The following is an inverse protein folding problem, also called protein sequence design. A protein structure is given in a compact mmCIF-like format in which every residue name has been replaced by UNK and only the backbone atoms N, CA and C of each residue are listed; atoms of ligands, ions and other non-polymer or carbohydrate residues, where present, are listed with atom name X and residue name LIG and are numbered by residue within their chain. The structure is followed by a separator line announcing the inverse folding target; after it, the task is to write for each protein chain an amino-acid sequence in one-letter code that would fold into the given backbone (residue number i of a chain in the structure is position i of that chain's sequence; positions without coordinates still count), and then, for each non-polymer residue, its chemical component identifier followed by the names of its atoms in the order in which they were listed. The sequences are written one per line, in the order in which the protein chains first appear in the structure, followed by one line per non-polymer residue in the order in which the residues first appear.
data_IF_521275757335
#
_entry.id   IF_521275757335
#
_cell.length_a   1.000
_cell.length_b   1.000
_cell.length_c   1.000
_cell.angle_alpha   90.00
_cell.angle_beta   90.00
_cell.angle_gamma   90.00
#
_symmetry.space_group_name_H-M   'P 1'
#
loop_
_entity.id
_entity.type
_entity.pdbx_description
1 polymer ?
#
# COMPACT_ATOMS: atom_id res chain seq x y z
N UNK A 1 -6.59 17.65 -55.18
CA UNK A 1 -6.56 15.71 -54.90
C UNK A 1 -5.47 14.64 -54.25
N UNK A 2 -3.98 15.46 -54.92
CA UNK A 2 -3.00 14.36 -54.09
C UNK A 2 -2.99 14.91 -52.80
N UNK A 3 -3.12 15.99 -52.50
CA UNK A 3 -2.93 16.57 -51.20
C UNK A 3 -3.88 16.11 -49.90
N UNK A 4 -5.15 15.66 -50.48
CA UNK A 4 -6.05 15.44 -49.36
C UNK A 4 -5.96 14.20 -49.04
N UNK A 5 -5.64 13.46 -50.23
CA UNK A 5 -5.32 11.89 -50.39
C UNK A 5 -4.10 11.51 -48.92
N UNK A 6 -2.68 12.64 -48.88
CA UNK A 6 -1.75 11.88 -48.13
C UNK A 6 -2.33 12.39 -46.64
N UNK A 7 -3.32 13.63 -46.73
CA UNK A 7 -3.74 13.91 -45.31
C UNK A 7 -4.66 12.65 -45.00
N UNK A 8 -5.61 12.31 -45.22
CA UNK A 8 -6.37 10.58 -44.81
C UNK A 8 -5.54 10.24 -44.69
N UNK A 9 -4.56 9.06 -45.43
CA UNK A 9 -3.91 8.27 -45.32
C UNK A 9 -3.32 8.45 -44.01
N UNK A 10 -3.12 10.14 -43.47
CA UNK A 10 -1.98 10.28 -42.18
C UNK A 10 -3.05 10.30 -40.79
N UNK A 11 -4.38 10.71 -41.48
CA UNK A 11 -5.30 10.23 -40.31
C UNK A 11 -5.40 9.19 -39.68
N UNK A 12 -5.56 8.15 -41.15
CA UNK A 12 -5.90 6.39 -41.13
C UNK A 12 -4.42 5.85 -40.30
N UNK A 13 -3.24 6.43 -40.56
CA UNK A 13 -2.35 5.76 -40.05
C UNK A 13 -2.47 6.13 -38.02
N UNK A 14 -2.40 7.28 -37.87
CA UNK A 14 -2.65 7.73 -36.55
C UNK A 14 -3.24 7.16 -35.59
N UNK A 15 -4.50 6.83 -36.54
CA UNK A 15 -5.84 6.50 -35.42
C UNK A 15 -5.50 4.58 -35.09
N UNK A 16 -4.98 4.18 -36.54
CA UNK A 16 -4.18 2.58 -36.06
C UNK A 16 -3.14 2.28 -35.17
N UNK A 17 -2.68 3.72 -34.89
CA UNK A 17 -1.21 3.17 -33.78
C UNK A 17 -2.06 3.57 -32.36
N UNK A 18 -3.11 3.81 -32.51
CA UNK A 18 -3.64 4.49 -30.84
C UNK A 18 -4.52 2.79 -30.55
N UNK A 19 -4.49 2.30 -31.51
CA UNK A 19 -5.56 0.84 -31.06
C UNK A 19 -4.83 -0.52 -30.77
N UNK A 20 -3.60 -0.74 -30.65
CA UNK A 20 -3.37 -1.94 -29.98
C UNK A 20 -3.00 -1.61 -28.86
N UNK A 21 -4.10 -1.74 -27.96
CA UNK A 21 -4.11 -1.78 -26.75
C UNK A 21 -2.97 -2.92 -26.31
N UNK A 22 -1.72 -2.43 -26.09
CA UNK A 22 -0.78 -3.79 -25.66
C UNK A 22 -1.31 -4.08 -23.94
N UNK A 23 -1.56 -5.35 -23.50
CA UNK A 23 -2.47 -5.85 -22.47
C UNK A 23 -0.90 -6.40 -21.95
N UNK A 24 -0.40 -5.75 -21.16
CA UNK A 24 0.73 -5.51 -19.94
C UNK A 24 0.14 -5.94 -18.23
N UNK A 25 0.34 -7.18 -18.10
CA UNK A 25 0.42 -8.04 -16.80
C UNK A 25 0.50 -6.95 -15.51
N UNK A 26 -0.58 -6.78 -14.69
CA UNK A 26 0.13 -6.46 -13.28
C UNK A 26 1.98 -6.27 -12.72
N UNK A 27 2.25 -5.13 -12.10
CA UNK A 27 4.08 -5.76 -11.98
C UNK A 27 3.82 -5.93 -10.72
N UNK A 28 3.12 -6.77 -10.10
CA UNK A 28 2.90 -7.93 -8.80
C UNK A 28 1.45 -8.94 -9.34
N UNK A 29 1.96 -10.23 -8.23
CA UNK A 29 1.09 -10.85 -8.33
C UNK A 29 -0.22 -10.39 -7.24
N UNK A 30 -1.17 -10.93 -7.59
CA UNK A 30 -2.54 -9.93 -7.34
C UNK A 30 -2.75 -10.01 -5.79
N UNK A 31 -2.07 -10.76 -5.05
CA UNK A 31 -1.98 -11.05 -3.29
C UNK A 31 -1.46 -9.60 -2.54
N UNK A 32 -0.14 -8.88 -3.75
CA UNK A 32 0.37 -7.90 -3.05
C UNK A 32 -0.57 -6.36 -3.37
N UNK A 33 -1.37 -6.76 -4.10
CA UNK A 33 -2.46 -5.48 -4.44
C UNK A 33 -3.70 -5.59 -2.60
N UNK A 34 -3.64 -6.72 -2.29
CA UNK A 34 -4.89 -7.03 -1.19
C UNK A 34 -4.31 -6.15 -0.30
N UNK A 35 -5.15 -5.72 1.00
CA UNK A 35 -5.17 -5.09 2.18
C UNK A 35 -6.20 -4.14 2.27
N UNK A 36 -5.98 -3.36 3.58
CA UNK A 36 -6.56 -2.10 3.99
C UNK A 36 -6.38 -0.80 3.43
N UNK A 37 -6.95 0.07 2.79
CA UNK A 37 -6.43 1.41 2.02
C UNK A 37 -7.28 2.23 2.69
N UNK A 38 -6.99 3.59 3.22
CA UNK A 38 -7.84 4.65 4.58
C UNK A 38 -7.46 5.62 3.51
N UNK A 39 -8.66 6.21 3.05
CA UNK A 39 -8.64 8.21 2.98
C UNK A 39 -9.10 8.99 4.04
N UNK A 40 -8.63 10.18 4.67
CA UNK A 40 -9.21 10.33 5.58
C UNK A 40 -10.67 10.96 5.57
N UNK A 41 -11.11 11.27 4.17
CA UNK A 41 -12.69 11.61 4.30
C UNK A 41 -13.64 10.60 3.37
N UNK A 42 -13.19 9.22 3.21
CA UNK A 42 -13.86 8.37 2.59
C UNK A 42 -13.72 7.12 3.65
N UNK A 43 -13.18 6.70 4.15
CA UNK A 43 -12.94 5.91 5.46
C UNK A 43 -11.93 4.55 4.74
N UNK A 44 -12.06 3.72 5.20
CA UNK A 44 -11.08 2.35 4.99
C UNK A 44 -11.93 1.73 3.82
N UNK A 45 -11.32 1.09 2.50
CA UNK A 45 -11.65 0.39 1.60
C UNK A 45 -11.00 -0.88 1.81
N UNK A 46 -10.82 -2.06 1.85
CA UNK A 46 -10.56 -3.37 2.11
C UNK A 46 -10.46 -4.11 0.43
N UNK A 47 -9.48 -4.35 0.12
CA UNK A 47 -9.25 -5.25 -1.37
C UNK A 47 -8.83 -6.47 -0.65
N UNK A 48 -9.43 -7.37 -1.18
CA UNK A 48 -8.91 -8.63 -1.17
C UNK A 48 -9.04 -9.62 -2.64
N UNK A 49 -8.51 -10.52 -2.01
CA UNK A 49 -8.64 -11.79 -3.69
C UNK A 49 -9.86 -12.72 -3.22
N UNK A 50 -10.63 -13.23 -4.30
CA UNK A 50 -12.10 -14.10 -4.37
C UNK A 50 -11.85 -14.75 -5.80
N UNK A 51 -11.53 -15.90 -5.89
CA UNK A 51 -11.44 -16.93 -7.28
C UNK A 51 -10.57 -16.16 -8.00
N UNK A 52 -8.72 -15.80 -8.06
CA UNK A 52 -8.16 -15.20 -8.31
C UNK A 52 -8.44 -13.82 -8.92
N UNK A 53 -9.70 -13.09 -8.62
CA UNK A 53 -10.19 -12.09 -8.82
C UNK A 53 -9.61 -11.01 -7.81
N UNK A 54 -9.41 -9.85 -8.15
CA UNK A 54 -9.54 -8.54 -6.93
C UNK A 54 -11.01 -7.78 -6.31
N UNK A 55 -11.33 -8.03 -5.31
CA UNK A 55 -12.60 -7.39 -5.23
C UNK A 55 -12.26 -6.06 -4.48
N UNK A 56 -12.76 -5.19 -3.94
CA UNK A 56 -12.85 -4.17 -3.14
C UNK A 56 -14.16 -3.81 -2.19
N UNK A 57 -14.05 -4.12 -1.01
CA UNK A 57 -15.17 -3.59 -0.28
C UNK A 57 -15.50 -2.06 0.67
N UNK A 58 -16.04 -1.30 0.60
CA UNK A 58 -16.44 0.27 1.74
C UNK A 58 -17.22 -0.28 2.86
N UNK A 59 -17.68 -1.75 3.25
CA UNK A 59 -18.37 -1.92 4.36
C UNK A 59 -20.20 -1.88 3.98
N UNK A 60 -20.27 -1.09 2.90
CA UNK A 60 -21.88 -1.01 2.23
C UNK A 60 -21.75 -1.39 1.10
N UNK A 61 -20.61 -1.18 -0.02
CA UNK A 61 -21.01 -1.56 -1.56
C UNK A 61 -19.01 -2.44 -1.66
N UNK A 62 -19.63 -2.73 -2.96
CA UNK A 62 -18.40 -4.21 -3.37
C UNK A 62 -18.35 -3.61 -4.89
N UNK A 63 -16.91 -3.95 -5.43
CA UNK A 63 -16.55 -3.55 -6.52
C UNK A 63 -15.67 -4.65 -6.47
N UNK A 64 -15.83 -5.25 -8.34
CA UNK A 64 -14.55 -6.00 -8.97
C UNK A 64 -13.59 -5.09 -9.50
N UNK A 65 -12.77 -5.11 -9.05
CA UNK A 65 -11.45 -4.81 -9.80
C UNK A 65 -10.67 -5.95 -11.27
N UNK A 66 -11.52 -5.30 -12.25
CA UNK A 66 -10.76 -6.14 -13.35
C UNK A 66 -9.71 -5.74 -13.67
N UNK A 67 -8.47 -6.33 -13.58
CA UNK A 67 -6.96 -5.50 -14.37
C UNK A 67 -7.73 -5.72 -15.89
N UNK A 68 -7.23 -4.29 -16.18
CA UNK A 68 -7.08 -3.60 -17.51
C UNK A 68 -5.57 -3.70 -17.88
N UNK A 69 -4.54 -2.81 -17.67
CA UNK A 69 -3.32 -2.45 -17.98
C UNK A 69 -2.28 -2.83 -16.97
N UNK A 70 -1.20 -2.88 -16.50
CA UNK A 70 -0.40 -2.57 -15.79
C UNK A 70 -0.71 -2.43 -14.30
N UNK A 71 -0.54 -1.58 -13.47
CA UNK A 71 -0.99 -1.48 -11.86
C UNK A 71 -3.09 -0.88 -12.54
N UNK A 72 -3.30 -0.82 -13.60
CA UNK A 72 -4.81 0.05 -13.53
C UNK A 72 -5.73 -1.11 -13.71
N UNK A 73 -7.04 -0.96 -13.19
CA UNK A 73 -7.94 -1.95 -12.79
C UNK A 73 -8.79 -1.25 -13.39
N UNK A 74 -9.93 -1.94 -13.91
CA UNK A 74 -11.48 -1.35 -14.30
C UNK A 74 -12.17 -1.54 -12.48
N UNK A 75 -12.93 -0.84 -12.32
CA UNK A 75 -13.79 -1.11 -11.24
C UNK A 75 -15.40 -1.05 -11.67
N UNK A 76 -16.17 -2.13 -11.65
CA UNK A 76 -17.05 -2.54 -11.33
C UNK A 76 -18.31 -2.38 -10.38
N UNK A 77 -19.11 -1.90 -9.91
CA UNK A 77 -19.82 -1.63 -8.68
C UNK A 77 -20.79 -3.35 -8.89
N UNK A 78 -20.62 -3.76 -7.68
CA UNK A 78 -21.40 -5.04 -7.71
C UNK A 78 -23.31 -4.75 -7.01
N UNK A 79 -23.87 -4.83 -7.91
CA UNK A 79 -25.29 -4.63 -7.55
C UNK A 79 -25.70 -5.88 -6.87
N UNK A 80 -26.76 -5.75 -5.30
CA UNK A 80 -26.70 -6.44 -4.60
C UNK A 80 -28.13 -7.60 -5.33
N UNK A 81 -28.79 -6.86 -5.81
CA UNK A 81 -29.37 -8.01 -6.88
C UNK A 81 -29.14 -8.24 -8.20
N UNK A 82 -28.43 -7.48 -9.08
CA UNK A 82 -28.04 -8.02 -10.18
C UNK A 82 -26.81 -8.37 -10.68
N UNK A 83 -25.89 -8.51 -9.26
CA UNK A 83 -24.41 -8.99 -9.66
C UNK A 83 -23.70 -7.87 -10.02
N UNK A 84 -22.81 -8.16 -11.02
CA UNK A 84 -21.64 -7.24 -11.11
C UNK A 84 -22.32 -7.23 -12.88
N UNK A 85 -22.48 -5.65 -13.39
CA UNK A 85 -22.89 -5.54 -14.72
C UNK A 85 -21.51 -4.53 -15.36
N UNK A 86 -21.22 -5.30 -16.43
CA UNK A 86 -19.53 -5.20 -17.01
C UNK A 86 -20.36 -4.37 -18.29
N UNK A 87 -21.98 -4.03 -18.74
CA UNK A 87 -22.28 -3.36 -19.81
C UNK A 87 -21.84 -1.68 -19.15
N UNK A 88 -21.66 -1.33 -18.11
CA UNK A 88 -21.62 0.24 -17.88
C UNK A 88 -19.89 0.54 -18.08
N UNK A 89 -19.80 1.47 -18.03
CA UNK A 89 -18.31 2.14 -18.54
C UNK A 89 -17.76 2.16 -16.99
N UNK A 90 -16.31 1.54 -16.92
CA UNK A 90 -15.84 1.38 -15.48
C UNK A 90 -15.46 2.26 -14.96
N UNK A 91 -15.06 2.81 -13.52
CA UNK A 91 -14.23 3.37 -12.98
C UNK A 91 -12.88 2.87 -13.31
N UNK A 92 -11.76 3.66 -13.83
CA UNK A 92 -10.33 2.94 -14.12
C UNK A 92 -9.72 3.52 -12.48
N UNK A 93 -9.08 2.79 -12.04
CA UNK A 93 -8.79 3.06 -10.73
C UNK A 93 -6.79 2.22 -11.25
N UNK A 94 -5.90 3.21 -10.48
CA UNK A 94 -4.87 2.41 -10.39
C UNK A 94 -3.70 2.49 -9.22
N UNK A 95 -3.64 1.86 -9.31
CA UNK A 95 -2.42 1.33 -8.44
C UNK A 95 -1.08 2.12 -8.18
N UNK A 96 -0.26 2.50 -7.42
CA UNK A 96 0.99 3.03 -7.11
C UNK A 96 1.94 2.56 -6.49
N UNK A 97 2.99 2.87 -7.07
CA UNK A 97 4.52 1.61 -6.28
C UNK A 97 5.27 3.42 -5.31
N UNK A 98 5.79 2.73 -4.63
CA UNK A 98 6.74 3.85 -3.88
C UNK A 98 7.92 3.10 -4.68
N UNK A 99 9.36 3.87 -3.51
CA UNK A 99 10.66 3.68 -4.74
C UNK A 99 11.02 2.54 -4.25
N UNK A 100 10.89 1.47 -3.81
CA UNK A 100 11.03 0.44 -3.20
C UNK A 100 10.39 -0.56 -4.35
N UNK A 101 9.31 -0.31 -5.07
CA UNK A 101 8.42 -1.08 -5.87
C UNK A 101 7.18 -1.77 -5.13
N UNK A 102 7.03 -1.50 -4.10
CA UNK A 102 5.86 -1.71 -3.45
C UNK A 102 4.53 -0.77 -3.45
N UNK A 103 2.92 -1.76 -3.51
CA UNK A 103 2.10 -0.93 -3.93
C UNK A 103 1.77 -0.71 -2.37
N UNK A 104 1.56 1.24 -2.38
CA UNK A 104 1.64 1.96 -1.32
C UNK A 104 -0.19 2.46 -1.37
N UNK A 105 -0.60 2.93 -2.80
CA UNK A 105 -1.90 3.50 -2.57
C UNK A 105 -2.86 2.99 -4.12
N UNK A 106 -3.90 3.20 -3.84
CA UNK A 106 -4.49 2.84 -5.24
C UNK A 106 -5.60 4.30 -5.50
N UNK A 107 -5.53 4.74 -6.63
CA UNK A 107 -5.83 6.37 -7.03
C UNK A 107 -7.58 5.93 -7.78
N UNK A 108 -8.78 6.31 -7.87
CA UNK A 108 -10.15 6.38 -7.91
C UNK A 108 -10.66 7.83 -8.31
N UNK A 109 -10.63 7.92 -9.19
CA UNK A 109 -11.36 9.20 -10.08
C UNK A 109 -12.66 8.87 -10.00
N UNK A 110 -13.61 9.03 -8.72
CA UNK A 110 -14.90 9.55 -8.79
C UNK A 110 -15.45 9.81 -9.23
N UNK A 111 -15.32 11.32 -9.43
CA UNK A 111 -15.79 12.49 -10.45
C UNK A 111 -14.68 12.55 -11.57
N UNK A 112 -15.08 12.76 -13.26
CA UNK A 112 -14.16 13.09 -14.15
C UNK A 112 -13.47 14.43 -14.22
N UNK A 113 -13.75 15.59 -13.48
CA UNK A 113 -13.69 16.51 -13.06
C UNK A 113 -12.47 17.10 -11.88
N UNK A 114 -12.92 16.05 -10.92
CA UNK A 114 -11.75 16.28 -10.23
C UNK A 114 -10.37 15.30 -9.79
N UNK A 115 -9.75 15.87 -8.67
CA UNK A 115 -8.58 15.04 -8.71
C UNK A 115 -8.57 13.54 -8.50
N UNK A 116 -8.23 12.47 -8.82
CA UNK A 116 -8.92 11.28 -8.32
C UNK A 116 -8.56 11.37 -6.83
N UNK A 117 -9.24 10.39 -6.20
CA UNK A 117 -9.06 10.47 -4.45
C UNK A 117 -8.30 9.22 -4.55
N UNK A 118 -7.30 9.55 -3.88
CA UNK A 118 -5.94 8.56 -3.32
C UNK A 118 -6.82 7.52 -1.49
N UNK A 119 -6.20 6.73 -1.69
CA UNK A 119 -6.14 5.88 -0.87
C UNK A 119 -5.52 5.05 -0.73
N UNK A 120 -4.53 5.29 0.83
CA UNK A 120 -3.39 5.01 1.21
C UNK A 120 -3.40 3.55 1.84
N UNK A 121 -2.55 2.36 1.75
CA UNK A 121 -2.49 1.00 1.72
C UNK A 121 -1.95 1.17 3.34
N UNK A 122 -2.40 0.65 4.49
CA UNK A 122 -2.55 0.31 5.54
C UNK A 122 -1.46 -1.06 5.80
N UNK A 123 -0.47 -0.85 6.41
CA UNK A 123 0.09 -2.11 6.91
C UNK A 123 -1.17 -3.07 7.59
N UNK A 124 -1.16 -4.39 7.56
CA UNK A 124 -1.46 -5.42 7.98
C UNK A 124 -1.07 -5.64 9.09
N UNK A 125 -1.83 -5.47 10.25
CA UNK A 125 -1.14 -5.61 12.05
C UNK A 125 -0.81 -7.17 11.78
N UNK A 126 0.24 -7.52 11.68
CA UNK A 126 0.68 -9.25 12.03
C UNK A 126 0.28 -9.18 13.61
N UNK A 127 -0.72 -10.42 13.98
CA UNK A 127 -0.78 -10.56 15.23
C UNK A 127 0.20 -10.98 15.91
N UNK A 128 0.80 -10.44 17.16
CA UNK A 128 1.95 -10.43 18.04
C UNK A 128 1.51 -11.10 19.49
N UNK A 129 2.21 -12.03 19.85
CA UNK A 129 1.62 -12.22 21.35
C UNK A 129 2.30 -11.02 22.19
N UNK A 130 1.62 -11.19 23.18
CA UNK A 130 1.96 -10.15 24.43
C UNK A 130 3.45 -10.41 24.78
N UNK A 131 3.73 -11.89 24.84
CA UNK A 131 5.05 -12.27 25.36
C UNK A 131 6.18 -12.12 24.68
N UNK A 132 5.84 -12.20 23.09
CA UNK A 132 6.47 -11.72 21.86
C UNK A 132 7.08 -10.31 21.86
N UNK A 133 5.76 -9.92 22.16
CA UNK A 133 5.84 -8.35 21.77
C UNK A 133 7.31 -7.32 23.00
N UNK A 134 7.10 -7.97 24.43
CA UNK A 134 7.94 -7.75 25.35
C UNK A 134 9.15 -7.59 24.74
N UNK A 135 10.09 -8.58 24.22
CA UNK A 135 11.39 -8.64 23.63
C UNK A 135 11.95 -7.55 23.14
N UNK A 136 10.96 -6.63 22.65
CA UNK A 136 11.38 -5.88 22.11
C UNK A 136 11.63 -4.10 22.39
N UNK A 137 10.97 -4.26 23.49
CA UNK A 137 11.38 -3.25 24.36
C UNK A 137 12.48 -3.05 25.00
N UNK A 138 13.39 -1.90 25.34
CA UNK A 138 14.47 -1.22 25.71
C UNK A 138 15.30 -0.28 25.20
N UNK A 139 16.10 0.37 25.47
CA UNK A 139 16.93 1.35 25.26
C UNK A 139 17.66 1.16 24.24
N UNK A 140 17.62 1.40 23.06
CA UNK A 140 18.52 1.55 21.84
C UNK A 140 19.39 2.98 21.74
N UNK A 141 21.18 2.87 21.46
CA UNK A 141 21.94 3.48 21.02
C UNK A 141 21.90 3.77 19.93
N UNK A 142 21.52 5.70 19.37
CA UNK A 142 22.12 5.17 17.59
C UNK A 142 22.65 7.08 17.81
N UNK A 143 23.91 6.83 17.17
CA UNK A 143 23.93 8.10 16.87
C UNK A 143 24.56 9.33 18.12
N UNK A 144 25.01 8.83 19.37
CA UNK A 144 25.44 9.21 20.76
C UNK A 144 23.77 9.84 21.27
N UNK A 145 22.44 9.35 20.70
CA UNK A 145 21.16 9.44 21.58
C UNK A 145 20.49 8.34 22.00
N UNK A 146 19.91 8.48 22.58
CA UNK A 146 19.04 7.13 23.08
C UNK A 146 17.61 7.01 22.49
N UNK A 147 17.63 6.21 21.33
CA UNK A 147 16.04 5.87 21.36
C UNK A 147 15.19 4.52 22.54
N UNK A 148 13.81 4.96 23.03
CA UNK A 148 13.24 4.10 24.38
C UNK A 148 12.41 3.47 23.47
N UNK A 149 11.87 1.68 23.31
CA UNK A 149 11.04 1.23 22.74
C UNK A 149 10.29 0.72 23.59
N UNK A 150 8.94 0.81 24.09
CA UNK A 150 8.24 0.33 25.42
C UNK A 150 6.70 0.11 24.83
N UNK A 151 6.11 -0.10 25.70
CA UNK A 151 4.85 -0.78 25.95
C UNK A 151 3.67 0.10 26.13
N UNK A 152 3.02 0.45 25.99
CA UNK A 152 1.67 1.39 26.29
C UNK A 152 0.63 0.42 26.23
N UNK A 153 -0.63 0.27 27.33
CA UNK A 153 -1.50 -0.52 27.60
C UNK A 153 -1.15 -2.22 27.71
N UNK A 154 0.16 -2.75 27.42
CA UNK A 154 0.63 -4.23 27.47
C UNK A 154 0.13 -4.72 25.91
N UNK A 155 0.14 -4.02 25.60
CA UNK A 155 -0.28 -4.82 23.56
C UNK A 155 0.48 -3.63 23.13
N UNK A 156 0.75 -2.79 22.72
CA UNK A 156 1.38 -1.94 22.15
C UNK A 156 2.61 -1.49 22.06
N UNK A 157 3.49 -1.32 21.18
CA UNK A 157 4.77 -1.21 21.14
C UNK A 157 5.10 0.49 20.52
N UNK A 158 5.54 1.30 21.58
CA UNK A 158 5.79 2.62 21.17
C UNK A 158 7.59 3.00 21.05
N UNK A 159 7.83 4.03 20.03
CA UNK A 159 9.03 4.64 20.05
C UNK A 159 8.88 5.79 20.24
N UNK A 160 10.37 6.12 21.58
CA UNK A 160 10.79 7.19 21.66
C UNK A 160 12.29 7.94 21.22
N UNK A 161 12.19 9.06 20.36
CA UNK A 161 13.43 9.74 19.74
C UNK A 161 13.38 10.91 20.70
N UNK A 162 14.71 11.24 21.39
CA UNK A 162 14.53 12.68 22.35
C UNK A 162 14.04 13.44 21.08
N UNK A 163 13.28 14.66 21.38
CA UNK A 163 13.11 15.82 20.58
C UNK A 163 11.52 15.51 19.68
N UNK A 164 11.79 13.76 19.76
CA UNK A 164 10.47 13.92 18.61
C UNK A 164 9.49 13.24 19.53
N UNK A 165 7.65 13.07 19.18
CA UNK A 165 6.81 12.60 19.23
C UNK A 165 6.81 11.04 19.42
N UNK A 166 6.10 10.63 20.18
CA UNK A 166 5.86 9.08 20.71
C UNK A 166 5.42 8.34 19.35
N UNK A 167 5.91 7.50 18.48
CA UNK A 167 5.49 6.78 17.45
C UNK A 167 4.71 5.51 17.75
N UNK A 168 3.46 5.36 17.46
CA UNK A 168 2.71 4.02 17.50
C UNK A 168 3.53 3.25 16.60
N UNK A 169 4.16 1.69 16.99
CA UNK A 169 4.40 0.86 15.88
C UNK A 169 3.52 -0.18 15.82
N UNK A 170 3.61 -0.71 14.70
CA UNK A 170 2.56 -1.70 14.02
C UNK A 170 3.36 -3.03 13.58
N UNK A 171 3.17 -4.02 14.19
CA UNK A 171 4.13 -5.23 13.60
C UNK A 171 3.36 -5.53 11.92
N UNK A 172 4.58 -5.51 11.32
CA UNK A 172 3.92 -6.16 9.44
C UNK A 172 4.88 -7.28 8.99
N UNK A 173 5.88 -8.05 9.90
CA UNK A 173 6.61 -8.75 9.46
C UNK A 173 7.18 -9.31 10.64
N UNK A 174 7.77 -10.19 10.70
CA UNK A 174 8.72 -11.01 11.55
C UNK A 174 10.00 -10.31 11.69
N UNK A 175 9.99 -9.55 13.17
CA UNK A 175 10.80 -8.52 13.83
C UNK A 175 10.61 -7.21 13.42
N UNK A 176 10.09 -6.80 12.35
CA UNK A 176 9.60 -5.82 11.66
C UNK A 176 8.44 -5.01 12.17
N UNK A 177 8.23 -3.59 12.19
CA UNK A 177 7.07 -3.02 12.89
C UNK A 177 7.54 -1.51 11.45
N UNK A 178 5.98 -1.09 11.47
CA UNK A 178 5.64 0.04 10.50
C UNK A 178 5.19 0.99 11.52
N UNK A 179 6.09 2.36 11.51
CA UNK A 179 5.42 3.57 12.35
C UNK A 179 4.30 3.91 11.59
N UNK A 180 3.38 3.49 12.48
CA UNK A 180 1.84 4.00 11.87
C UNK A 180 1.00 5.27 11.52
N UNK A 181 1.64 6.58 11.67
CA UNK A 181 1.61 7.71 11.02
C UNK A 181 2.36 8.55 9.81
N UNK A 182 3.46 7.57 9.54
CA UNK A 182 4.91 7.75 8.74
C UNK A 182 4.94 6.55 8.01
N UNK A 183 4.59 7.00 6.19
CA UNK A 183 4.34 6.06 5.50
C UNK A 183 6.05 5.75 4.83
N UNK A 184 6.27 4.95 4.80
CA UNK A 184 7.50 4.69 3.90
C UNK A 184 8.73 4.06 5.38
N UNK A 185 8.55 4.56 6.64
CA UNK A 185 8.82 4.32 7.71
C UNK A 185 8.69 3.02 8.51
N UNK A 186 9.81 2.15 9.15
CA UNK A 186 9.51 1.04 9.44
C UNK A 186 10.98 1.19 10.66
N UNK A 187 11.10 0.12 11.20
CA UNK A 187 12.07 -0.11 12.69
C UNK A 187 11.93 -1.81 12.44
N UNK A 188 12.72 -2.54 12.06
CA UNK A 188 13.74 -3.44 12.20
C UNK A 188 14.32 -3.92 12.89
N UNK A 189 14.11 -5.21 14.16
CA UNK A 189 14.89 -5.65 14.96
C UNK A 189 15.73 -6.59 14.55
N UNK A 190 16.83 -6.44 15.34
CA UNK A 190 17.86 -7.84 14.97
C UNK A 190 17.95 -8.47 16.33
N UNK A 191 17.71 -10.06 16.00
CA UNK A 191 17.36 -11.06 16.92
C UNK A 191 18.45 -11.87 16.75
N UNK A 192 19.04 -12.55 17.92
CA UNK A 192 20.12 -13.91 17.73
C UNK A 192 19.55 -14.80 17.77
N UNK A 193 20.62 -15.90 17.89
CA UNK A 193 20.18 -17.26 17.20
C UNK A 193 19.14 -17.95 18.62
N UNK A 194 19.58 -16.90 20.25
CA UNK A 194 18.78 -16.90 21.37
C UNK A 194 17.54 -16.39 21.70
N UNK A 195 17.12 -16.10 20.65
CA UNK A 195 15.60 -15.04 20.23
C UNK A 195 15.90 -13.51 21.14
N UNK A 196 17.25 -13.41 21.39
CA UNK A 196 17.28 -11.89 22.42
C UNK A 196 17.59 -10.76 21.33
N UNK A 197 16.78 -9.65 21.37
CA UNK A 197 16.61 -8.49 20.79
C UNK A 197 18.32 -7.63 21.10
N UNK A 198 19.35 -7.46 19.93
CA UNK A 198 20.37 -7.06 20.42
C UNK A 198 20.50 -5.28 19.64
N UNK A 199 19.61 -5.18 19.05
CA UNK A 199 19.69 -3.79 18.27
C UNK A 199 18.42 -3.50 17.38
N UNK A 200 18.41 -2.36 16.53
CA UNK A 200 17.09 -2.01 15.74
C UNK A 200 17.46 -1.45 14.40
N UNK A 201 17.22 -1.23 13.06
CA UNK A 201 17.27 -0.28 12.50
C UNK A 201 16.22 0.55 12.08
N UNK A 202 16.50 2.17 11.97
CA UNK A 202 15.11 2.86 11.61
C UNK A 202 15.45 2.04 10.30
N UNK A 203 14.53 2.20 9.55
CA UNK A 203 14.61 2.44 7.85
C UNK A 203 13.73 3.69 7.52
N UNK A 204 14.04 4.18 6.79
CA UNK A 204 13.46 5.61 6.25
C UNK A 204 13.85 5.80 5.00
N UNK A 205 13.18 6.95 3.99
CA UNK A 205 13.33 6.95 2.74
C UNK A 205 14.43 7.58 2.01
N UNK A 206 15.39 8.15 3.47
CA UNK A 206 16.62 8.74 3.46
C UNK A 206 17.76 7.80 3.86
N UNK A 207 17.37 6.76 4.61
CA UNK A 207 18.44 5.67 4.50
C UNK A 207 18.11 5.09 5.85
N UNK A 208 18.90 4.42 6.02
CA UNK A 208 18.93 3.49 7.67
C UNK A 208 19.97 3.66 8.83
N UNK A 209 19.58 3.35 9.29
CA UNK A 209 19.70 4.25 10.64
C UNK A 209 19.94 2.96 11.97
N UNK A 210 21.39 2.05 12.03
CA UNK A 210 21.74 1.15 13.05
C UNK A 210 21.42 1.61 14.50
N UNK A 211 20.80 1.26 15.24
CA UNK A 211 20.95 1.23 16.37
C UNK A 211 20.74 -0.09 17.60
N UNK A 212 22.14 0.08 19.17
CA UNK A 212 22.71 -0.76 19.27
C UNK A 212 21.52 -1.10 21.13
N UNK A 213 20.85 -2.28 21.18
CA UNK A 213 20.16 -2.21 22.33
C UNK A 213 21.12 -2.13 23.58
N UNK A 214 20.63 -1.12 24.85
CA UNK A 214 21.67 -1.27 25.61
C UNK A 214 21.55 -1.81 27.12
#
# INVERSE_FOLDING_TARGET
KKAEAKSKAMKDSSEKIVTQKINMPPTHELKYYTGNYNNPGYGTMRIYLQNDSLFANTGNKTAWLRHNNFDVFDLFIKDDHDGIDTTDEPVKSQFQLNTDGDIKSISIPFETELKPIEFKKQFAAKEISKEEIQKYTGDYEIGGTTAKIFLKNDSTLFALVPGQPEYELVPVDKDKFAIKILSGYFIQFAVNENNKVTGLTFMQPNGNFKAVKK
#
